data_IF_461135141487
#
_entry.id   IF_461135141487
#
_cell.length_a   1.000
_cell.length_b   1.000
_cell.length_c   1.000
_cell.angle_alpha   90.00
_cell.angle_beta   90.00
_cell.angle_gamma   90.00
#
_symmetry.space_group_name_H-M   'P 1'
#
loop_
_entity.id
_entity.type
_entity.pdbx_description
1 polymer ?
#
# COMPACT_ATOMS: atom_id res chain seq x y z
N UNK A 1 18.43 10.69 5.89
CA UNK A 1 17.47 10.12 5.46
C UNK A 1 17.70 8.80 4.85
N UNK A 2 16.72 7.74 4.74
CA UNK A 2 17.04 6.73 4.03
C UNK A 2 16.70 6.66 2.83
N UNK A 3 17.84 6.55 1.92
CA UNK A 3 18.15 6.66 0.84
C UNK A 3 17.72 5.59 -0.17
N UNK A 4 17.36 4.25 0.12
CA UNK A 4 16.80 2.95 -0.44
C UNK A 4 15.90 2.72 0.20
N UNK A 5 14.45 2.01 -0.69
CA UNK A 5 13.37 1.45 0.34
C UNK A 5 13.61 0.51 0.91
N UNK A 6 15.07 -0.48 1.04
CA UNK A 6 14.97 -1.07 2.03
C UNK A 6 15.64 -0.97 3.42
N UNK A 7 16.49 0.43 3.22
CA UNK A 7 16.50 1.20 4.59
C UNK A 7 15.07 1.67 5.00
N UNK A 8 14.16 2.19 4.65
CA UNK A 8 13.25 2.25 5.70
C UNK A 8 12.32 0.89 5.80
N UNK A 9 12.06 0.09 5.14
CA UNK A 9 11.72 -1.23 5.56
C UNK A 9 12.29 -1.77 6.56
N UNK A 10 13.50 -1.58 6.49
CA UNK A 10 14.38 -1.95 7.77
C UNK A 10 14.67 -0.84 9.22
N UNK A 11 14.35 -0.08 9.10
CA UNK A 11 13.75 1.12 9.89
C UNK A 11 12.72 0.79 10.71
N UNK A 12 11.89 0.54 9.85
CA UNK A 12 10.27 0.22 10.36
C UNK A 12 10.64 -1.01 11.26
N UNK A 13 11.33 -2.28 10.43
CA UNK A 13 11.28 -3.59 10.85
C UNK A 13 11.84 -3.71 12.13
N UNK A 14 12.97 -3.00 12.51
CA UNK A 14 14.34 -3.02 13.25
C UNK A 14 13.55 -2.23 14.51
N UNK A 15 13.11 -1.37 14.79
CA UNK A 15 12.58 -0.33 15.32
C UNK A 15 11.12 -0.50 15.86
N UNK A 16 10.53 -1.28 15.37
CA UNK A 16 8.75 -1.60 14.99
C UNK A 16 7.98 -0.12 15.23
N UNK A 17 8.59 0.30 14.41
CA UNK A 17 7.70 1.90 13.90
C UNK A 17 6.40 1.57 13.08
N UNK A 18 5.66 0.16 13.70
CA UNK A 18 4.66 -0.56 12.85
C UNK A 18 3.18 0.77 12.81
N UNK A 19 3.13 1.90 13.04
CA UNK A 19 2.32 3.29 13.45
C UNK A 19 2.66 3.73 11.44
N UNK A 20 4.00 3.48 11.29
CA UNK A 20 4.41 4.15 9.71
C UNK A 20 3.36 3.43 8.45
N UNK A 21 3.04 2.17 8.36
CA UNK A 21 2.41 1.43 7.46
C UNK A 21 1.26 1.66 8.24
N UNK A 22 0.86 1.59 9.27
CA UNK A 22 -0.48 1.72 10.29
C UNK A 22 -1.25 2.74 9.82
N UNK A 23 -0.31 3.91 9.94
CA UNK A 23 -1.10 5.54 8.96
C UNK A 23 -1.84 5.19 8.30
N UNK A 24 -1.54 4.34 7.34
CA UNK A 24 -2.00 4.70 5.80
C UNK A 24 -3.94 3.60 6.22
N UNK A 25 -3.93 4.02 7.25
CA UNK A 25 -5.78 3.30 7.36
C UNK A 25 -6.22 4.62 7.50
N UNK A 26 -5.52 5.87 7.92
CA UNK A 26 -6.31 7.67 7.78
C UNK A 26 -6.47 7.70 6.38
N UNK A 27 -6.25 6.96 5.13
CA UNK A 27 -6.48 7.09 4.03
C UNK A 27 -7.80 5.97 3.44
N UNK A 28 -8.61 5.79 4.47
CA UNK A 28 -9.66 4.91 3.94
C UNK A 28 -10.59 4.90 5.08
N UNK A 29 -11.69 4.31 5.07
CA UNK A 29 -12.90 4.39 5.79
C UNK A 29 -13.23 3.47 6.60
N UNK A 30 -12.14 2.29 6.61
CA UNK A 30 -11.89 1.41 7.63
C UNK A 30 -11.08 0.92 8.75
N UNK A 31 -10.78 0.16 9.39
CA UNK A 31 -9.84 0.05 10.96
C UNK A 31 -10.49 0.31 11.60
N UNK A 32 -11.20 0.98 11.78
CA UNK A 32 -12.15 1.78 13.04
C UNK A 32 -12.50 0.82 14.32
N UNK A 33 -13.22 -0.27 13.74
CA UNK A 33 -13.76 -0.89 14.57
C UNK A 33 -12.53 -2.22 14.92
N UNK A 34 -11.90 -3.04 14.38
CA UNK A 34 -10.48 -3.53 14.48
C UNK A 34 -9.25 -3.17 13.02
N UNK A 35 -8.06 -2.92 13.58
CA UNK A 35 -7.15 -3.14 12.21
C UNK A 35 -6.09 -3.87 12.96
N UNK A 36 -5.56 -4.81 11.97
CA UNK A 36 -4.54 -5.33 11.85
C UNK A 36 -3.02 -5.30 10.65
N UNK A 37 -2.08 -5.61 11.27
CA UNK A 37 -1.07 -5.25 10.38
C UNK A 37 -0.17 -6.79 10.50
N UNK A 38 0.41 -7.05 9.39
CA UNK A 38 0.91 -8.29 8.95
C UNK A 38 2.19 -7.41 7.73
N UNK A 39 3.14 -7.87 8.29
CA UNK A 39 4.42 -7.14 7.65
C UNK A 39 5.16 -8.19 6.77
N UNK A 40 5.67 -8.08 5.53
CA UNK A 40 5.90 -9.75 4.45
C UNK A 40 4.79 -11.00 4.13
N UNK A 41 3.64 -9.90 4.01
CA UNK A 41 2.65 -11.14 3.96
C UNK A 41 2.53 -11.61 2.30
N UNK A 42 2.51 -13.09 2.54
CA UNK A 42 2.62 -14.14 1.65
C UNK A 42 1.74 -14.09 0.39
N UNK A 43 1.48 -14.11 -1.11
CA UNK A 43 0.53 -14.03 -1.40
C UNK A 43 0.70 -15.52 -2.64
N UNK A 44 0.67 -16.64 -2.12
CA UNK A 44 0.87 -18.05 -2.58
C UNK A 44 2.58 -18.49 -1.97
N UNK A 45 2.91 -18.96 -3.18
CA UNK A 45 4.25 -18.87 -3.17
C UNK A 45 5.35 -18.05 -4.16
N UNK A 46 4.69 -17.24 -4.97
CA UNK A 46 5.44 -16.41 -5.75
C UNK A 46 5.47 -15.24 -5.29
N UNK A 47 4.63 -13.88 -4.96
CA UNK A 47 4.90 -12.88 -4.41
C UNK A 47 4.69 -12.76 -2.95
N UNK A 48 4.95 -11.51 -2.55
CA UNK A 48 5.16 -11.18 -0.88
C UNK A 48 4.88 -9.94 -1.13
N UNK A 49 4.23 -8.86 -0.31
CA UNK A 49 3.72 -7.69 0.21
C UNK A 49 4.76 -6.93 0.80
N UNK A 50 4.47 -5.98 0.83
CA UNK A 50 5.48 -5.32 1.83
C UNK A 50 4.61 -5.32 3.29
N UNK A 51 3.85 -5.10 2.98
CA UNK A 51 2.89 -5.21 4.18
C UNK A 51 1.45 -5.42 3.48
N UNK A 52 0.37 -6.13 4.79
CA UNK A 52 -0.77 -6.11 4.59
C UNK A 52 -1.67 -5.59 5.22
N UNK A 53 -2.64 -4.58 5.67
CA UNK A 53 -3.33 -3.93 6.16
C UNK A 53 -4.89 -4.79 6.41
N UNK A 54 -5.38 -5.52 7.53
CA UNK A 54 -6.77 -5.72 7.67
C UNK A 54 -7.42 -4.63 8.52
N UNK A 55 -8.65 -4.24 7.71
CA UNK A 55 -9.22 -2.89 8.68
C UNK A 55 -10.78 -3.22 8.53
N UNK A 56 -11.38 -3.04 9.72
CA UNK A 56 -13.21 -3.85 9.51
C UNK A 56 -13.84 -2.47 10.28
N UNK A 57 -14.95 -2.52 9.87
CA UNK A 57 -16.08 -1.27 9.54
C UNK A 57 -17.53 -1.95 10.24
N UNK A 58 -18.55 -1.41 9.76
CA UNK A 58 -19.79 -2.49 10.37
C UNK A 58 -20.39 -3.16 8.89
N UNK A 59 -19.61 -2.79 7.83
CA UNK A 59 -19.98 -3.63 6.38
C UNK A 59 -19.07 -4.78 6.24
N UNK A 60 -18.33 -4.82 7.47
CA UNK A 60 -17.26 -6.22 7.42
C UNK A 60 -15.78 -6.08 6.85
N UNK A 61 -15.00 -6.85 6.50
CA UNK A 61 -13.63 -6.45 6.42
C UNK A 61 -12.85 -6.14 4.91
N UNK A 62 -12.02 -5.31 4.76
CA UNK A 62 -10.92 -4.90 4.07
C UNK A 62 -10.02 -5.21 3.66
N UNK A 63 -9.17 -5.52 3.08
CA UNK A 63 -7.90 -5.74 2.97
C UNK A 63 -6.72 -4.80 2.05
N UNK A 64 -5.76 -4.14 2.18
CA UNK A 64 -4.93 -3.43 1.45
C UNK A 64 -3.57 -3.93 1.97
N UNK A 65 -3.04 -4.31 0.32
CA UNK A 65 -1.79 -4.53 0.17
C UNK A 65 -1.00 -3.29 -0.15
N UNK A 66 0.42 -3.71 0.29
CA UNK A 66 1.01 -1.95 0.36
C UNK A 66 2.21 -2.75 -0.40
N UNK A 67 2.65 -1.40 -1.16
CA UNK A 67 4.78 -1.78 -1.80
C UNK A 67 4.83 -0.62 -1.66
N UNK A 68 6.50 -0.76 -1.03
CA UNK A 68 6.88 0.61 -0.95
C UNK A 68 8.01 0.38 -2.19
N UNK A 69 8.03 1.76 -2.71
CA UNK A 69 9.37 1.58 -3.63
C UNK A 69 10.15 2.88 -3.31
N UNK A 70 11.44 3.16 -4.15
CA UNK A 70 12.35 3.98 -3.91
C UNK A 70 11.71 5.29 -3.78
N UNK A 71 12.30 6.27 -2.61
CA UNK A 71 11.81 7.99 -2.38
C UNK A 71 12.54 8.83 -3.14
N UNK A 72 13.77 8.36 -4.05
CA UNK A 72 14.57 9.55 -4.15
C UNK A 72 14.68 9.03 -5.70
N UNK A 73 13.61 8.94 -6.48
CA UNK A 73 13.99 8.79 -7.73
C UNK A 73 12.55 9.84 -8.72
N UNK A 74 12.60 10.30 -9.80
CA UNK A 74 11.60 10.81 -10.56
C UNK A 74 10.54 10.22 -10.72
N UNK A 75 9.08 9.89 -10.30
CA UNK A 75 8.13 9.92 -10.78
C UNK A 75 8.03 9.75 -12.23
N UNK A 76 8.15 10.39 -13.01
CA UNK A 76 8.47 10.38 -14.28
C UNK A 76 9.64 10.66 -14.99
N UNK A 77 10.06 10.01 -15.93
CA UNK A 77 11.06 9.98 -16.92
C UNK A 77 11.62 11.31 -17.38
N UNK A 78 12.47 11.87 -17.75
CA UNK A 78 12.57 13.46 -18.40
C UNK A 78 12.58 13.27 -19.57
N UNK A 79 12.73 12.07 -20.33
CA UNK A 79 13.02 12.27 -21.57
C UNK A 79 11.57 11.94 -22.53
N UNK A 80 10.68 11.35 -21.88
CA UNK A 80 9.88 10.75 -22.60
C UNK A 80 8.43 10.86 -21.46
N UNK A 81 8.42 11.42 -20.38
CA UNK A 81 7.49 11.78 -19.65
C UNK A 81 6.94 9.99 -18.89
N UNK A 82 7.29 9.01 -19.87
CA UNK A 82 7.02 7.39 -19.17
C UNK A 82 7.25 8.07 -17.58
N UNK A 83 6.38 6.70 -16.87
CA UNK A 83 6.74 6.53 -15.20
C UNK A 83 8.12 5.63 -15.49
N UNK A 84 8.90 6.41 -14.17
CA UNK A 84 10.01 6.15 -14.14
C UNK A 84 10.21 4.02 -13.50
N UNK A 85 12.03 3.79 -13.59
CA UNK A 85 11.40 2.47 -13.51
C UNK A 85 11.04 1.98 -11.87
N UNK A 86 11.37 2.60 -10.70
CA UNK A 86 10.57 2.43 -9.45
C UNK A 86 9.31 2.28 -9.84
N UNK A 87 8.47 3.20 -10.95
CA UNK A 87 7.19 3.04 -10.41
C UNK A 87 6.38 2.27 -11.02
N UNK A 88 7.32 2.38 -12.56
CA UNK A 88 6.96 0.73 -13.16
C UNK A 88 7.23 -0.68 -12.55
N UNK A 89 8.19 -0.62 -11.93
CA UNK A 89 8.02 -1.92 -10.89
C UNK A 89 6.99 -2.28 -10.26
N UNK A 90 6.80 -1.04 -9.14
CA UNK A 90 5.76 -1.49 -7.76
C UNK A 90 4.37 -1.60 -8.55
N UNK A 91 3.74 -1.03 -9.95
CA UNK A 91 2.69 -1.03 -10.45
C UNK A 91 2.95 -2.19 -11.59
N UNK A 92 3.95 -2.99 -11.29
CA UNK A 92 3.56 -4.27 -12.18
C UNK A 92 3.59 -5.25 -10.80
N UNK A 93 4.29 -5.46 -9.77
CA UNK A 93 4.16 -6.25 -8.90
C UNK A 93 2.21 -6.15 -8.27
N UNK A 94 2.03 -4.91 -8.27
CA UNK A 94 0.27 -4.43 -7.80
C UNK A 94 -0.26 -5.21 -8.65
N UNK A 95 -0.30 -5.21 -10.32
CA UNK A 95 -0.48 -5.81 -11.28
C UNK A 95 -0.73 -7.48 -11.60
N UNK A 96 0.63 -8.11 -10.96
CA UNK A 96 0.28 -9.03 -10.52
C UNK A 96 -0.81 -9.62 -9.05
N UNK A 97 -0.23 -8.89 -8.13
CA UNK A 97 -1.09 -9.14 -7.27
C UNK A 97 -2.70 -9.45 -7.45
N UNK A 98 -2.92 -8.21 -7.86
CA UNK A 98 -4.44 -8.05 -8.79
C UNK A 98 -4.86 -9.36 -9.57
N UNK A 99 -4.16 -9.89 -10.61
CA UNK A 99 -4.32 -10.98 -11.23
C UNK A 99 -4.42 -12.57 -10.54
N UNK A 100 -3.48 -12.30 -9.55
CA UNK A 100 -3.68 -13.53 -8.68
C UNK A 100 -4.34 -13.40 -7.59
N UNK A 101 -4.78 -12.49 -7.15
CA UNK A 101 -5.86 -12.49 -5.98
C UNK A 101 -7.36 -12.96 -6.74
N UNK A 102 -7.43 -12.31 -8.13
CA UNK A 102 -8.84 -12.49 -8.54
C UNK A 102 -9.06 -14.10 -9.08
N UNK A 103 -7.74 -14.59 -9.15
CA UNK A 103 -7.75 -16.37 -9.42
C UNK A 103 -7.71 -16.79 -7.90
N UNK A 104 -7.12 -16.79 -7.33
CA UNK A 104 -6.61 -17.34 -5.70
C UNK A 104 -7.57 -16.88 -4.64
N UNK A 105 -8.35 -15.32 -4.28
CA UNK A 105 -9.08 -15.02 -3.00
C UNK A 105 -9.34 -16.27 -2.04
N UNK A 106 -10.25 -17.17 -2.32
CA UNK A 106 -10.54 -17.91 -1.71
C UNK A 106 -9.40 -18.89 -0.58
N UNK A 107 -8.00 -19.06 -1.55
CA UNK A 107 -6.96 -20.00 -1.02
C UNK A 107 -6.59 -19.14 -0.24
N UNK A 108 -6.22 -17.76 -0.55
CA UNK A 108 -5.65 -16.87 0.15
C UNK A 108 -5.98 -16.71 1.48
N UNK A 109 -7.65 -16.22 1.68
CA UNK A 109 -8.31 -16.03 3.16
C UNK A 109 -8.03 -17.43 3.64
N UNK A 110 -8.05 -18.98 3.20
CA UNK A 110 -8.23 -19.83 3.67
C UNK A 110 -6.54 -19.81 4.36
N UNK A 111 -5.36 -20.07 3.39
CA UNK A 111 -4.41 -20.05 4.00
C UNK A 111 -3.76 -19.24 5.07
N UNK A 112 -4.11 -18.02 5.35
CA UNK A 112 -4.06 -16.79 6.36
C UNK A 112 -5.66 -17.14 7.33
N UNK A 113 -5.89 -18.19 7.57
CA UNK A 113 -6.84 -18.63 8.34
C UNK A 113 -7.91 -17.57 9.03
N UNK A 114 -8.38 -16.57 7.73
CA UNK A 114 -9.22 -15.70 7.77
C UNK A 114 -10.60 -16.41 7.94
N UNK A 115 -10.89 -17.13 6.99
CA UNK A 115 -12.12 -18.13 6.75
C UNK A 115 -12.46 -18.93 8.01
N UNK A 116 -11.65 -19.31 8.56
CA UNK A 116 -11.60 -20.31 9.93
C UNK A 116 -12.25 -19.60 10.88
N UNK A 117 -11.94 -17.84 11.23
CA UNK A 117 -12.55 -16.87 11.75
C UNK A 117 -13.64 -16.45 11.45
N UNK A 118 -14.15 -16.90 10.43
CA UNK A 118 -15.72 -16.27 9.59
C UNK A 118 -15.40 -14.94 8.87
N UNK A 119 -14.32 -15.08 8.42
CA UNK A 119 -14.24 -13.32 7.94
C UNK A 119 -14.01 -13.91 6.06
N UNK A 120 -14.54 -13.44 5.83
CA UNK A 120 -14.73 -13.46 4.11
C UNK A 120 -14.33 -11.91 3.85
N UNK A 121 -13.80 -11.72 2.71
CA UNK A 121 -13.42 -10.42 2.02
C UNK A 121 -13.73 -10.53 0.36
N UNK A 122 -15.02 -9.67 0.09
CA UNK A 122 -15.15 -9.99 -1.13
C UNK A 122 -13.92 -9.20 -2.17
N UNK A 123 -13.52 -9.16 -3.38
CA UNK A 123 -12.56 -8.95 -4.36
C UNK A 123 -12.69 -7.44 -4.25
N UNK A 124 -13.59 -6.54 -4.76
CA UNK A 124 -13.37 -5.54 -4.46
C UNK A 124 -13.77 -4.39 -3.34
N UNK A 125 -13.41 -5.68 -2.05
CA UNK A 125 -12.87 -4.56 -0.97
C UNK A 125 -10.82 -5.45 -0.51
N UNK A 126 -10.60 -5.49 -1.85
CA UNK A 126 -9.09 -5.77 -1.92
C UNK A 126 -8.67 -4.21 -2.24
N UNK A 127 -7.72 -3.62 -1.80
CA UNK A 127 -7.11 -2.60 -2.22
C UNK A 127 -5.52 -2.26 -2.22
N UNK A 128 -5.00 -1.55 -2.85
CA UNK A 128 -3.58 -2.12 -3.36
C UNK A 128 -3.32 -0.38 -3.02
N UNK A 129 -1.74 -0.26 -2.53
CA UNK A 129 -1.10 0.93 -1.97
C UNK A 129 0.42 0.54 -2.15
N UNK A 130 0.72 1.89 -3.16
CA UNK A 130 1.48 1.88 -3.60
C UNK A 130 2.86 3.42 -3.18
N UNK A 131 3.47 3.26 -2.43
CA UNK A 131 4.31 4.83 -2.14
C UNK A 131 5.54 4.23 -2.59
N UNK A 132 5.48 5.72 -3.40
CA UNK A 132 6.71 5.71 -4.42
C UNK A 132 7.32 7.17 -4.49
N UNK A 133 8.30 7.82 -4.76
CA UNK A 133 8.78 8.72 -4.83
C UNK A 133 8.53 9.98 -3.59
N UNK A 134 8.89 10.72 -3.77
CA UNK A 134 8.91 12.42 -2.67
C UNK A 134 7.61 13.35 -3.49
N UNK A 135 7.24 13.86 -2.96
CA UNK A 135 6.36 15.53 -3.62
C UNK A 135 7.17 16.57 -4.30
N UNK A 136 8.57 16.31 -3.82
CA UNK A 136 9.88 17.51 -4.71
C UNK A 136 9.99 15.97 -6.33
N UNK A 137 10.02 15.13 -6.42
CA UNK A 137 10.16 14.59 -7.04
C UNK A 137 8.95 14.41 -8.20
N UNK A 138 8.30 15.71 -8.07
CA UNK A 138 6.81 15.44 -9.14
C UNK A 138 6.29 16.14 -9.93
N UNK A 139 6.38 16.53 -10.73
CA UNK A 139 6.19 17.48 -11.44
C UNK A 139 4.45 17.66 -11.80
N UNK A 140 3.96 18.39 -12.65
CA UNK A 140 2.43 18.97 -12.74
C UNK A 140 2.18 17.41 -13.89
N UNK A 141 2.97 17.00 -14.85
CA UNK A 141 2.68 15.90 -15.83
C UNK A 141 2.63 14.65 -15.00
N UNK A 142 3.85 14.29 -14.07
CA UNK A 142 3.37 13.18 -13.26
C UNK A 142 2.15 13.36 -12.22
N UNK A 143 2.00 14.02 -12.08
CA UNK A 143 0.86 14.16 -10.84
C UNK A 143 -0.37 14.14 -12.20
N UNK A 144 -0.42 14.18 -13.40
CA UNK A 144 -1.85 14.15 -14.24
C UNK A 144 -1.35 12.33 -14.22
N UNK A 145 -0.15 11.84 -15.00
CA UNK A 145 -0.07 10.73 -15.12
C UNK A 145 -0.30 10.02 -13.89
N UNK A 146 -0.11 10.16 -12.58
CA UNK A 146 -0.31 9.17 -11.62
C UNK A 146 -1.63 9.01 -11.48
N UNK A 147 -2.61 10.22 -11.64
CA UNK A 147 -3.75 10.53 -11.52
C UNK A 147 -4.65 9.60 -12.44
N UNK A 148 -4.08 9.66 -13.63
CA UNK A 148 -4.69 8.69 -14.85
C UNK A 148 -4.37 7.24 -14.32
N UNK A 149 -3.18 6.79 -13.65
CA UNK A 149 -2.96 5.44 -13.75
C UNK A 149 -3.55 5.35 -11.92
N UNK A 150 -5.05 5.66 -11.75
CA UNK A 150 -4.58 5.74 -10.13
C UNK A 150 -6.45 5.39 -10.92
N UNK A 151 -6.88 6.19 -11.90
CA UNK A 151 -8.14 5.96 -12.46
C UNK A 151 -8.45 4.91 -12.88
N UNK A 152 -7.25 4.17 -13.96
CA UNK A 152 -7.48 3.18 -14.85
C UNK A 152 -6.95 1.76 -13.84
N UNK A 153 -6.81 2.09 -12.49
CA UNK A 153 -6.50 0.46 -12.09
C UNK A 153 -7.04 0.52 -11.06
N UNK A 154 -8.18 -0.62 -10.55
CA UNK A 154 -9.30 -0.83 -9.61
C UNK A 154 -8.57 -0.91 -8.11
N UNK A 155 -9.10 -0.19 -7.12
CA UNK A 155 -8.95 0.29 -5.85
C UNK A 155 -6.95 0.05 -5.93
N UNK A 156 -6.87 0.68 -6.75
CA UNK A 156 -5.42 1.58 -6.47
C UNK A 156 -5.22 2.55 -5.47
N UNK A 157 -3.93 2.90 -5.02
CA UNK A 157 -3.79 4.28 -4.39
C UNK A 157 -2.23 4.46 -4.69
N UNK A 158 -1.56 5.55 -5.08
CA UNK A 158 -0.33 5.54 -5.54
C UNK A 158 -0.35 7.09 -5.07
N UNK A 159 0.74 7.05 -3.88
CA UNK A 159 1.25 8.30 -2.86
C UNK A 159 2.52 8.17 -2.91
N UNK A 160 2.89 9.22 -2.62
CA UNK A 160 4.75 9.76 -1.94
C UNK A 160 5.05 9.58 -0.52
N UNK A 161 6.01 9.29 -0.45
CA UNK A 161 6.43 8.79 1.47
C UNK A 161 6.15 10.22 2.35
N UNK A 162 5.60 11.21 1.48
CA UNK A 162 5.39 12.65 2.15
C UNK A 162 3.77 12.25 2.80
N UNK A 163 3.05 11.35 1.84
CA UNK A 163 1.51 11.68 2.20
C UNK A 163 1.83 10.39 3.85
N UNK A 164 2.95 9.23 3.93
CA UNK A 164 2.84 8.74 5.03
C UNK A 164 3.25 9.54 6.10
N UNK A 165 4.33 10.72 5.74
CA UNK A 165 4.79 11.46 7.55
C UNK A 165 3.75 11.92 7.42
N UNK A 166 2.78 12.96 6.38
CA UNK A 166 1.58 13.83 7.05
C UNK A 166 0.44 12.51 7.90
N UNK A 167 -0.14 11.61 7.40
CA UNK A 167 -0.80 10.77 8.36
C UNK A 167 -0.14 10.17 9.70
N UNK A 168 1.55 9.78 9.39
CA UNK A 168 2.30 10.19 11.36
C UNK A 168 1.92 10.91 12.23
N UNK A 169 1.88 12.40 11.61
CA UNK A 169 1.90 13.76 12.10
C UNK A 169 0.35 14.01 12.53
N UNK A 170 -0.40 13.23 11.90
CA UNK A 170 -1.98 13.65 11.81
C UNK A 170 -2.23 12.76 13.21
N UNK A 171 -1.50 11.50 12.93
CA UNK A 171 -1.91 10.31 14.09
C UNK A 171 -1.55 10.83 16.44
N UNK A 172 -0.43 12.00 15.61
CA UNK A 172 0.43 12.38 16.72
C UNK A 172 -0.01 13.54 17.13
N UNK A 173 -1.29 14.10 16.53
CA UNK A 173 -2.02 15.04 17.18
C UNK A 173 -3.11 15.03 17.51
N UNK A 174 -3.72 13.88 17.04
CA UNK A 174 -5.07 12.68 17.76
C UNK A 174 -5.05 12.62 19.60
N UNK A 175 -4.21 12.89 19.58
CA UNK A 175 -3.97 12.92 21.88
C UNK A 175 -5.21 13.19 22.27
N UNK A 176 -6.39 14.16 21.88
CA UNK A 176 -7.96 14.13 22.27
C UNK A 176 -9.05 13.50 21.83
N UNK A 177 -9.14 12.75 21.98
CA UNK A 177 -10.61 11.54 22.23
C UNK A 177 -11.50 12.50 23.73
#
# INVERSE_FOLDING_TARGET
MANNELEIQRYIKLNHKWFIPGSIFLDYNFGHHDAYLFPEQKLGNNYATDYMLLGKTSDGYSIVFVEFEKSNMPYCRSVDNMEGESVRKGLTQIKDWQRWMSQNRNYFLKNIDLTQKGIDIPIYRSYYYLVVGRRDYMDDVAHDIRSQTMYDMHNVKIVTFDRLEENVRKLAKNHSW
#
